data_IF_861091240876
#
_entry.id   IF_861091240876
#
_cell.length_a   1.000
_cell.length_b   1.000
_cell.length_c   1.000
_cell.angle_alpha   90.00
_cell.angle_beta   90.00
_cell.angle_gamma   90.00
#
_symmetry.space_group_name_H-M   'P 1'
#
loop_
_entity.id
_entity.type
_entity.pdbx_description
1 polymer ?
#
# COMPACT_ATOMS: atom_id res chain seq x y z
N UNK A 1 -6.74 -4.59 5.35
CA UNK A 1 -5.66 -4.36 6.54
C UNK A 1 -5.92 -2.99 6.45
N UNK A 2 -5.67 -2.22 8.21
CA UNK A 2 -5.41 -1.09 8.57
C UNK A 2 -4.10 -0.52 8.03
N UNK A 3 -3.72 0.76 8.77
CA UNK A 3 -2.76 1.41 8.28
C UNK A 3 -1.74 1.28 9.08
N UNK A 4 -1.73 0.45 10.66
CA UNK A 4 -1.10 0.54 11.67
C UNK A 4 -0.52 -0.87 11.47
N UNK A 5 -1.20 -2.12 11.08
CA UNK A 5 -0.87 -3.22 10.25
C UNK A 5 0.44 -2.74 9.69
N UNK A 6 -0.32 -2.30 8.79
CA UNK A 6 0.96 -1.82 7.17
C UNK A 6 1.94 -1.27 7.89
N UNK A 7 2.25 -0.39 8.71
CA UNK A 7 3.60 0.44 9.23
C UNK A 7 4.43 -0.73 10.24
N UNK A 8 3.60 -1.74 10.63
CA UNK A 8 3.95 -2.67 11.94
C UNK A 8 4.83 -4.25 10.82
N UNK A 9 4.04 -4.19 9.47
CA UNK A 9 4.73 -5.38 8.47
C UNK A 9 5.93 -4.85 7.52
N UNK A 10 5.90 -3.02 7.32
CA UNK A 10 7.29 -2.34 6.95
C UNK A 10 8.16 -2.40 7.96
N UNK A 11 7.92 -2.40 9.01
CA UNK A 11 9.17 -2.06 10.17
C UNK A 11 9.61 -4.03 10.08
N UNK A 12 8.77 -4.52 10.33
CA UNK A 12 9.44 -6.00 10.30
C UNK A 12 10.31 -6.23 8.90
N UNK A 13 10.28 -5.35 8.04
CA UNK A 13 10.95 -5.87 7.04
C UNK A 13 12.45 -4.42 7.00
N UNK A 14 12.35 -3.96 8.11
CA UNK A 14 13.54 -2.78 7.88
C UNK A 14 13.29 -1.44 6.86
N UNK A 15 11.56 -1.56 6.88
CA UNK A 15 10.77 -0.54 5.82
C UNK A 15 10.59 0.71 6.49
N UNK A 16 9.75 1.96 6.05
CA UNK A 16 8.46 2.34 6.26
C UNK A 16 8.12 2.97 5.30
N UNK A 17 6.47 3.73 5.78
CA UNK A 17 6.24 4.43 4.86
C UNK A 17 6.89 5.08 3.34
N UNK A 18 7.94 5.86 4.13
CA UNK A 18 9.05 6.88 3.12
C UNK A 18 9.80 5.93 2.62
N UNK A 19 9.97 4.86 3.31
CA UNK A 19 11.59 4.29 2.89
C UNK A 19 10.93 3.57 1.43
N UNK A 20 9.88 2.65 1.65
CA UNK A 20 8.92 2.35 0.64
C UNK A 20 8.54 3.22 -0.80
N UNK A 21 8.07 4.46 -0.24
CA UNK A 21 7.58 4.90 -1.05
C UNK A 21 9.13 6.23 -2.06
N UNK A 22 10.28 5.87 -1.16
CA UNK A 22 11.60 6.50 -2.14
C UNK A 22 11.58 5.10 -3.28
N UNK A 23 11.69 3.70 -2.54
CA UNK A 23 12.24 2.92 -3.09
C UNK A 23 11.43 2.37 -4.20
N UNK A 24 10.57 2.93 -4.29
CA UNK A 24 9.42 2.61 -5.57
C UNK A 24 8.85 3.53 -6.12
N UNK A 25 9.79 4.83 -6.04
CA UNK A 25 9.67 6.00 -6.96
C UNK A 25 8.28 6.59 -6.79
N UNK A 26 7.87 6.55 -5.58
CA UNK A 26 6.20 7.17 -5.13
C UNK A 26 7.13 8.53 -3.97
N UNK A 27 6.28 9.82 -4.26
CA UNK A 27 6.22 10.57 -3.23
C UNK A 27 5.56 10.00 -2.22
N UNK A 28 6.41 10.58 -0.82
CA UNK A 28 5.86 9.74 0.28
C UNK A 28 4.39 10.37 0.96
N UNK A 29 4.09 11.47 0.24
CA UNK A 29 3.09 12.19 0.77
C UNK A 29 1.70 12.04 -0.02
N UNK A 30 2.18 11.06 -1.39
CA UNK A 30 1.14 10.50 -2.16
C UNK A 30 0.48 9.23 -1.70
N UNK A 31 1.77 8.22 -1.18
CA UNK A 31 1.69 6.81 -0.25
C UNK A 31 0.64 7.38 0.84
N UNK A 32 1.05 8.06 1.85
CA UNK A 32 0.49 8.46 3.05
C UNK A 32 -1.05 8.78 2.57
N UNK A 33 -1.21 9.18 1.67
CA UNK A 33 -2.55 9.95 1.45
C UNK A 33 -3.55 8.74 1.02
N UNK A 34 -2.85 8.21 -0.03
CA UNK A 34 -3.49 6.46 -0.49
C UNK A 34 -3.56 5.56 0.56
N UNK A 35 -2.46 5.38 1.31
CA UNK A 35 -2.64 4.50 2.79
C UNK A 35 -3.98 5.25 3.57
N UNK A 36 -4.10 6.56 4.36
CA UNK A 36 -4.76 7.02 4.66
C UNK A 36 -6.27 6.66 4.47
N UNK A 37 -6.68 6.94 2.66
CA UNK A 37 -7.81 6.67 2.22
C UNK A 37 -8.18 5.17 1.93
N UNK A 38 -7.78 4.54 1.78
CA UNK A 38 -7.62 3.21 1.30
C UNK A 38 -7.85 1.94 2.09
N UNK A 39 -6.29 2.32 3.12
CA UNK A 39 -6.61 1.08 4.13
C UNK A 39 -7.55 0.73 4.98
N UNK A 40 -7.80 -0.67 5.45
CA UNK A 40 -9.16 -1.20 5.71
C UNK A 40 -10.60 -1.06 4.50
N UNK A 41 -10.32 -0.07 3.43
CA UNK A 41 -11.94 -0.14 2.52
C UNK A 41 -11.97 -1.36 2.23
N UNK A 42 -13.23 -1.85 1.83
CA UNK A 42 -13.36 -3.20 1.11
C UNK A 42 -13.75 -2.62 -0.67
N UNK A 43 -14.08 -1.26 -0.87
CA UNK A 43 -13.63 -0.70 -2.44
C UNK A 43 -12.51 -0.46 -3.38
N UNK A 44 -12.54 -1.10 -4.55
CA UNK A 44 -10.92 -0.61 -4.90
C UNK A 44 -10.95 1.06 -5.19
N UNK A 45 -9.28 1.61 -5.55
CA UNK A 45 -9.50 3.14 -5.73
C UNK A 45 -9.32 3.11 -7.28
N UNK A 46 -10.39 4.17 -8.00
CA UNK A 46 -10.78 4.41 -9.06
C UNK A 46 -9.47 4.98 -9.79
N UNK A 47 -8.36 5.29 -8.84
CA UNK A 47 -7.07 6.01 -9.66
C UNK A 47 -6.22 5.09 -10.16
N UNK A 48 -6.12 5.26 -11.36
CA UNK A 48 -4.46 3.69 -11.15
C UNK A 48 -3.20 4.08 -10.43
N UNK A 49 -3.00 5.77 -9.98
CA UNK A 49 -1.55 5.85 -9.40
C UNK A 49 -1.63 5.16 -7.66
N UNK A 50 -3.33 5.30 -7.55
CA UNK A 50 -3.43 5.15 -5.97
C UNK A 50 -3.48 3.38 -5.85
N UNK A 51 -4.02 2.60 -6.76
CA UNK A 51 -4.31 1.23 -7.07
C UNK A 51 -2.67 0.92 -7.32
N UNK A 52 -1.85 1.07 -8.48
CA UNK A 52 -0.47 0.54 -8.12
C UNK A 52 0.00 1.21 -7.01
N UNK A 53 0.03 2.19 -6.28
CA UNK A 53 0.78 2.16 -5.05
C UNK A 53 0.24 1.41 -4.07
N UNK A 54 -0.75 0.60 -3.85
CA UNK A 54 -1.55 0.12 -2.71
C UNK A 54 -1.30 -1.31 -3.01
N UNK A 55 -0.94 -1.97 -4.52
CA UNK A 55 -0.87 -3.14 -5.33
C UNK A 55 0.61 -3.64 -4.53
N UNK A 56 1.81 -2.09 -5.40
CA UNK A 56 3.12 -2.71 -5.04
C UNK A 56 3.13 -2.32 -3.13
N UNK A 57 2.72 -1.80 -2.66
CA UNK A 57 2.55 -1.67 -1.10
C UNK A 57 2.26 -3.19 -0.45
N UNK A 58 1.10 -4.12 -0.81
CA UNK A 58 0.79 -4.80 -0.62
C UNK A 58 1.81 -6.25 -0.56
N UNK A 59 2.59 -6.11 -2.17
CA UNK A 59 3.49 -7.03 -2.36
C UNK A 59 4.43 -6.97 -1.56
N UNK A 60 5.08 -5.64 -1.14
CA UNK A 60 6.29 -5.43 -0.06
C UNK A 60 5.84 -5.36 0.98
N UNK A 61 4.52 -5.66 1.66
CA UNK A 61 4.00 -6.55 2.89
C UNK A 61 3.50 -7.98 3.03
N UNK A 62 3.70 -8.72 1.67
CA UNK A 62 3.57 -10.24 1.76
C UNK A 62 1.87 -10.00 1.64
N UNK A 63 0.94 -8.61 2.10
CA UNK A 63 -0.67 -8.62 2.29
C UNK A 63 -1.31 -8.20 1.98
N UNK A 64 -2.51 -8.26 1.49
CA UNK A 64 -3.23 -7.25 0.90
C UNK A 64 -3.50 -6.32 1.70
N UNK A 65 -3.58 -5.12 1.28
CA UNK A 65 -4.25 -3.75 1.90
C UNK A 65 -5.59 -3.52 1.97
N UNK A 66 -5.47 -3.82 0.50
CA UNK A 66 -7.11 -3.95 0.12
C UNK A 66 -7.80 -5.44 -0.11
N UNK A 67 -8.62 -6.21 0.18
CA UNK A 67 -9.19 -7.22 -0.39
C UNK A 67 -9.38 -7.71 -2.10
N UNK A 68 -8.44 -8.60 -2.45
CA UNK A 68 -8.60 -8.55 -3.74
C UNK A 68 -7.75 -7.66 -5.22
N UNK A 69 -6.62 -6.93 -4.00
CA UNK A 69 -5.87 -6.12 -5.10
C UNK A 69 -4.93 -6.37 -5.70
N UNK A 70 -4.19 -8.13 -5.38
CA UNK A 70 -3.49 -8.73 -5.62
C UNK A 70 -4.09 -9.48 -7.26
N UNK A 71 -5.43 -9.55 -7.07
CA UNK A 71 -6.13 -10.49 -8.38
C UNK A 71 -5.97 -10.27 -9.85
N UNK A 72 -5.63 -8.75 -10.03
CA UNK A 72 -5.51 -8.12 -11.23
C UNK A 72 -5.16 -8.94 -12.28
N UNK A 73 -4.04 -9.90 -12.43
CA UNK A 73 -2.71 -9.84 -12.85
C UNK A 73 -3.18 -11.42 -13.26
N UNK A 74 -4.31 -11.79 -13.65
CA UNK A 74 -4.39 -12.86 -14.59
C UNK A 74 -4.91 -12.30 -15.72
#
# INVERSE_FOLDING_TARGET
MNKHQIHVRLVERHSSFRKFALSSGYKPRTVTQAVNRWAGSHDFPRGRLTYRILRDLSKAIGAEVIPGILGGDQ
#
